data_IF_051733516590
#
_entry.id   IF_051733516590
#
_cell.length_a   1.000
_cell.length_b   1.000
_cell.length_c   1.000
_cell.angle_alpha   90.00
_cell.angle_beta   90.00
_cell.angle_gamma   90.00
#
_symmetry.space_group_name_H-M   'P 1'
#
loop_
_entity.id
_entity.type
_entity.pdbx_description
1 polymer ?
#
# COMPACT_ATOMS: atom_id res chain seq x y z
N UNK A 1 -28.97 8.29 6.32
CA UNK A 1 -29.63 7.37 7.42
C UNK A 1 -29.07 8.49 8.34
N UNK A 2 -30.76 8.16 9.28
CA UNK A 2 -30.87 8.75 10.43
C UNK A 2 -29.96 7.01 11.64
N UNK A 3 -29.77 8.05 12.83
CA UNK A 3 -28.96 7.42 14.11
C UNK A 3 -30.03 6.13 14.19
N UNK A 4 -31.12 5.65 14.06
CA UNK A 4 -31.80 4.83 14.35
C UNK A 4 -31.91 3.81 13.29
N UNK A 5 -31.63 3.84 12.12
CA UNK A 5 -31.18 2.96 10.80
C UNK A 5 -30.36 2.30 10.93
N UNK A 6 -29.18 3.20 11.32
CA UNK A 6 -27.89 2.82 11.31
C UNK A 6 -27.40 1.95 12.71
N UNK A 7 -27.94 2.13 14.07
CA UNK A 7 -28.20 1.21 15.22
C UNK A 7 -29.06 0.14 14.80
N UNK A 8 -29.53 0.05 14.48
CA UNK A 8 -30.15 -1.29 14.19
C UNK A 8 -30.32 -2.29 12.64
N UNK A 9 -29.18 -1.46 11.74
CA UNK A 9 -28.07 -2.00 10.66
C UNK A 9 -26.94 -2.74 11.87
N UNK A 10 -26.07 -2.20 12.87
CA UNK A 10 -25.50 -2.43 13.25
C UNK A 10 -25.67 -3.43 14.33
N UNK A 11 -26.86 -3.56 15.14
CA UNK A 11 -27.29 -4.88 15.67
C UNK A 11 -27.78 -6.37 14.76
N UNK A 12 -27.72 -6.14 13.69
CA UNK A 12 -28.86 -6.88 12.63
C UNK A 12 -26.73 -7.27 12.13
N UNK A 13 -25.90 -6.56 11.69
CA UNK A 13 -24.83 -6.98 11.26
C UNK A 13 -24.13 -7.93 12.02
N UNK A 14 -23.81 -9.48 11.09
CA UNK A 14 -22.83 -10.56 11.08
C UNK A 14 -21.61 -9.86 12.20
N UNK A 15 -21.04 -11.11 12.39
CA UNK A 15 -19.00 -10.19 12.46
C UNK A 15 -18.75 -9.74 11.91
N UNK A 16 -17.69 -8.29 12.35
CA UNK A 16 -17.19 -7.43 11.18
C UNK A 16 -16.15 -8.40 10.35
N UNK A 17 -16.70 -7.99 9.44
CA UNK A 17 -15.80 -8.63 8.45
C UNK A 17 -14.81 -7.65 7.60
N UNK A 18 -13.73 -7.63 7.45
CA UNK A 18 -13.23 -6.41 7.59
C UNK A 18 -12.80 -6.03 5.65
N UNK A 19 -12.53 -4.80 5.40
CA UNK A 19 -12.66 -4.36 4.14
C UNK A 19 -11.81 -3.04 3.70
N UNK A 20 -11.18 -2.90 3.02
CA UNK A 20 -10.47 -1.66 2.80
C UNK A 20 -11.81 -0.82 1.97
N UNK A 21 -12.69 -1.25 1.41
CA UNK A 21 -13.89 -0.51 0.78
C UNK A 21 -14.74 0.05 1.85
N UNK A 22 -14.87 0.12 3.09
CA UNK A 22 -15.82 0.08 4.40
C UNK A 22 -15.22 1.65 4.56
N UNK A 23 -17.14 2.79 3.97
CA UNK A 23 -16.83 4.25 4.58
C UNK A 23 -16.72 4.52 5.89
N UNK A 24 -16.28 5.48 5.84
CA UNK A 24 -15.71 5.92 7.28
C UNK A 24 -17.17 6.57 7.85
N UNK A 25 -17.62 5.92 9.24
CA UNK A 25 -19.00 5.72 9.81
C UNK A 25 -19.55 6.96 9.80
N UNK A 26 -18.14 8.15 10.54
CA UNK A 26 -19.04 9.22 11.32
C UNK A 26 -18.57 10.48 10.16
N UNK A 27 -18.17 10.03 9.27
CA UNK A 27 -17.66 11.31 7.94
C UNK A 27 -18.74 11.46 7.22
N UNK A 28 -19.43 12.73 6.76
CA UNK A 28 -19.95 13.34 6.07
C UNK A 28 -19.15 13.59 4.88
N UNK A 29 -20.13 12.80 3.50
CA UNK A 29 -19.52 13.17 2.17
C UNK A 29 -19.72 14.04 1.22
N UNK A 30 -20.97 14.38 1.89
CA UNK A 30 -21.07 15.45 1.02
C UNK A 30 -20.91 17.09 1.57
N UNK A 31 -20.07 17.02 2.36
CA UNK A 31 -19.12 18.05 3.31
C UNK A 31 -17.81 18.41 2.29
N UNK A 32 -17.74 20.01 2.27
CA UNK A 32 -16.09 20.56 1.42
C UNK A 32 -14.80 19.27 2.17
N UNK A 33 -14.41 18.94 1.44
CA UNK A 33 -13.33 17.59 1.89
C UNK A 33 -12.43 17.12 0.23
N UNK A 34 -11.32 16.65 0.68
CA UNK A 34 -10.80 16.11 -0.48
C UNK A 34 -10.51 14.73 -0.50
N UNK A 35 -10.69 14.00 -1.56
CA UNK A 35 -11.02 12.16 -1.13
C UNK A 35 -10.04 11.84 -2.09
N UNK A 36 -9.10 10.72 -1.85
CA UNK A 36 -8.27 9.56 -3.01
C UNK A 36 -9.10 8.64 -2.99
N UNK A 37 -9.66 8.11 -4.13
CA UNK A 37 -10.41 7.15 -4.44
C UNK A 37 -9.40 6.20 -5.43
N UNK A 38 -9.62 5.18 -4.86
CA UNK A 38 -9.14 4.17 -5.26
C UNK A 38 -9.85 3.11 -5.98
N UNK A 39 -10.67 3.05 -7.56
CA UNK A 39 -10.91 1.59 -8.48
C UNK A 39 -10.40 0.91 -8.98
N UNK A 40 -10.69 -0.27 -8.43
CA UNK A 40 -10.01 -1.51 -9.19
C UNK A 40 -10.88 -2.71 -10.30
N UNK A 41 -9.97 -2.87 -11.06
CA UNK A 41 -11.03 -3.73 -12.05
C UNK A 41 -11.35 -5.00 -11.39
N UNK A 42 -12.24 -5.94 -12.03
CA UNK A 42 -12.87 -6.70 -11.25
C UNK A 42 -12.00 -8.15 -11.34
N UNK A 43 -10.86 -8.79 -9.94
CA UNK A 43 -10.28 -9.80 -10.12
C UNK A 43 -8.91 -8.88 -10.42
N UNK A 44 -8.92 -7.82 -10.54
CA UNK A 44 -7.44 -7.14 -10.79
C UNK A 44 -6.86 -7.63 -12.17
N UNK A 45 -8.05 -7.41 -13.02
CA UNK A 45 -7.58 -7.72 -14.56
C UNK A 45 -6.93 -6.33 -15.19
N UNK A 46 -5.79 -6.39 -15.87
CA UNK A 46 -5.39 -5.57 -16.41
C UNK A 46 -5.71 -4.79 -18.17
N UNK A 47 -7.33 -4.32 -17.75
CA UNK A 47 -8.13 -4.03 -18.95
C UNK A 47 -7.53 -2.31 -19.33
N UNK A 48 -6.67 -1.82 -18.46
CA UNK A 48 -6.78 -0.67 -18.66
C UNK A 48 -5.49 0.18 -18.82
N UNK A 49 -4.78 -0.65 -19.63
CA UNK A 49 -3.44 -0.17 -19.84
C UNK A 49 -1.97 -1.02 -19.84
N UNK A 50 -0.93 -0.12 -20.04
CA UNK A 50 0.32 -1.00 -19.90
C UNK A 50 1.13 -0.36 -19.05
N UNK A 51 1.80 -0.19 -17.76
CA UNK A 51 3.40 0.25 -17.63
C UNK A 51 4.54 0.72 -18.77
N UNK A 52 4.83 1.75 -19.24
CA UNK A 52 6.25 1.38 -19.87
C UNK A 52 7.17 2.34 -19.82
N UNK A 53 8.53 2.34 -19.80
CA UNK A 53 9.89 3.37 -19.76
C UNK A 53 10.81 2.70 -18.66
N UNK A 54 11.76 3.29 -18.15
CA UNK A 54 12.69 3.05 -17.63
C UNK A 54 12.68 3.39 -15.91
N UNK A 55 12.66 2.71 -15.00
CA UNK A 55 12.12 3.58 -13.72
C UNK A 55 13.67 4.05 -12.96
N UNK A 56 14.59 4.16 -13.40
CA UNK A 56 15.79 4.87 -13.19
C UNK A 56 15.54 6.67 -13.70
N UNK A 57 15.03 6.51 -14.77
CA UNK A 57 15.08 8.00 -15.79
C UNK A 57 13.49 8.95 -14.79
N UNK A 58 14.20 10.32 -14.50
CA UNK A 58 13.71 11.02 -14.03
C UNK A 58 12.69 11.66 -14.81
N UNK A 59 11.67 12.96 -13.70
CA UNK A 59 10.27 12.80 -14.26
C UNK A 59 11.17 14.18 -15.57
N UNK A 60 10.22 14.07 -16.55
CA UNK A 60 10.31 14.60 -17.97
C UNK A 60 11.34 14.24 -18.82
N UNK A 61 11.30 13.20 -18.69
CA UNK A 61 12.48 12.51 -19.91
C UNK A 61 11.63 11.44 -20.62
N UNK A 62 11.82 11.32 -21.65
CA UNK A 62 11.15 10.30 -22.53
C UNK A 62 10.77 9.46 -22.68
N UNK A 63 11.63 8.07 -21.82
CA UNK A 63 11.24 6.98 -21.07
C UNK A 63 10.79 7.40 -19.59
N UNK A 64 10.53 8.26 -19.20
CA UNK A 64 9.85 8.42 -17.59
C UNK A 64 8.99 7.63 -17.05
N UNK A 65 8.63 6.61 -16.44
CA UNK A 65 7.40 5.77 -16.21
C UNK A 65 5.85 6.48 -16.45
N UNK A 66 5.63 5.40 -17.29
CA UNK A 66 3.74 6.16 -17.23
C UNK A 66 3.35 4.87 -17.83
N UNK A 67 1.38 4.97 -17.07
CA UNK A 67 0.84 4.42 -18.25
C UNK A 67 0.56 4.94 -19.93
N UNK A 68 0.33 3.58 -20.63
CA UNK A 68 0.04 3.87 -21.70
C UNK A 68 -1.42 2.94 -21.66
N UNK A 69 -2.50 4.17 -21.82
CA UNK A 69 -4.08 3.71 -21.41
C UNK A 69 -4.07 2.53 -22.74
N UNK A 70 -5.31 1.82 -22.38
CA UNK A 70 -5.75 0.96 -23.76
C UNK A 70 -6.97 1.73 -23.72
N UNK A 71 -7.97 1.58 -25.25
CA UNK A 71 -8.89 2.18 -25.27
C UNK A 71 -9.81 2.07 -23.92
N UNK A 72 -10.05 1.18 -23.77
CA UNK A 72 -10.93 1.22 -22.27
C UNK A 72 -10.34 2.45 -21.37
N UNK A 73 -8.91 2.06 -20.81
CA UNK A 73 -8.40 3.02 -20.51
C UNK A 73 -8.63 4.59 -20.53
N UNK A 74 -8.29 4.89 -21.45
CA UNK A 74 -8.58 6.16 -22.39
C UNK A 74 -10.52 6.58 -21.90
N UNK A 75 -11.16 5.55 -22.61
CA UNK A 75 -12.36 6.46 -22.01
C UNK A 75 -12.83 6.38 -20.39
N UNK A 76 -12.80 5.63 -19.66
CA UNK A 76 -12.29 5.79 -17.94
C UNK A 76 -11.54 6.75 -17.71
N UNK A 77 -10.78 7.54 -18.25
CA UNK A 77 -10.10 8.36 -18.51
C UNK A 77 -10.59 9.78 -18.33
N UNK A 78 -11.46 9.76 -19.85
CA UNK A 78 -12.44 10.75 -20.68
C UNK A 78 -13.94 10.74 -19.50
N UNK A 79 -14.16 9.29 -18.65
CA UNK A 79 -15.25 9.34 -18.18
C UNK A 79 -14.87 10.32 -16.48
N UNK A 80 -13.61 10.14 -15.83
CA UNK A 80 -13.01 10.45 -14.50
C UNK A 80 -13.28 11.85 -14.81
N UNK A 81 -12.99 12.60 -16.06
CA UNK A 81 -12.84 14.33 -16.12
C UNK A 81 -14.25 14.65 -16.41
N UNK A 82 -15.13 13.83 -16.75
CA UNK A 82 -16.74 14.62 -16.88
C UNK A 82 -17.08 14.78 -15.24
N UNK A 83 -16.17 14.15 -14.61
CA UNK A 83 -17.02 14.65 -13.01
C UNK A 83 -17.23 15.51 -13.16
N UNK A 84 -16.24 16.72 -13.25
CA UNK A 84 -15.66 17.86 -12.58
C UNK A 84 -17.02 18.55 -13.60
N UNK A 85 -16.76 18.44 -15.15
CA UNK A 85 -17.59 19.00 -16.09
C UNK A 85 -19.25 19.36 -15.65
N UNK A 86 -19.34 17.83 -14.95
CA UNK A 86 -21.12 17.53 -14.65
C UNK A 86 -21.16 17.97 -13.44
N UNK A 87 -20.18 18.81 -12.38
CA UNK A 87 -20.48 19.19 -11.23
C UNK A 87 -19.66 20.06 -10.75
N UNK A 88 -19.88 21.37 -10.80
CA UNK A 88 -19.31 22.38 -10.76
C UNK A 88 -18.41 22.59 -9.11
N UNK A 89 -19.67 22.34 -8.32
CA UNK A 89 -18.97 22.06 -6.70
C UNK A 89 -17.56 21.41 -6.67
N UNK A 90 -17.15 20.27 -7.64
CA UNK A 90 -16.48 19.24 -8.04
C UNK A 90 -15.32 19.39 -8.98
N UNK A 91 -13.98 19.34 -8.07
CA UNK A 91 -12.49 19.59 -8.88
C UNK A 91 -11.89 17.96 -9.01
N UNK A 92 -11.45 18.01 -10.07
CA UNK A 92 -10.55 16.81 -10.47
C UNK A 92 -9.33 17.61 -10.10
N UNK A 93 -8.32 16.84 -9.39
CA UNK A 93 -7.40 17.49 -8.27
C UNK A 93 -6.02 16.37 -9.24
N UNK A 94 -6.50 15.29 -9.48
CA UNK A 94 -5.12 14.32 -9.75
C UNK A 94 -5.90 13.06 -10.38
N UNK A 95 -5.54 12.45 -11.36
CA UNK A 95 -5.65 10.84 -11.96
C UNK A 95 -4.27 10.46 -12.04
N UNK A 96 -4.56 9.16 -11.72
CA UNK A 96 -3.08 8.11 -12.25
C UNK A 96 -4.06 6.86 -12.62
N UNK A 97 -3.99 6.37 -13.89
CA UNK A 97 -4.10 4.71 -14.39
C UNK A 97 -3.24 4.41 -14.11
N UNK A 98 -3.48 3.03 -13.80
CA UNK A 98 -2.71 1.68 -13.51
C UNK A 98 -3.25 0.33 -14.66
N UNK A 99 -2.81 -0.62 -14.98
CA UNK A 99 -3.08 -1.87 -16.00
C UNK A 99 -4.43 -2.08 -15.59
N UNK A 100 -4.68 -2.65 -14.06
CA UNK A 100 -5.54 -3.10 -13.59
C UNK A 100 -6.96 -2.17 -12.16
N UNK A 101 -6.24 -1.11 -12.57
CA UNK A 101 -7.02 -0.07 -11.32
C UNK A 101 -6.65 1.40 -11.40
N UNK A 102 -7.26 2.64 -10.93
CA UNK A 102 -6.54 3.80 -10.78
C UNK A 102 -6.82 4.80 -9.56
N UNK A 103 -5.81 5.53 -9.01
CA UNK A 103 -6.07 6.34 -8.22
C UNK A 103 -6.76 7.54 -8.58
N UNK A 104 -7.69 8.46 -7.92
CA UNK A 104 -7.97 9.80 -8.69
C UNK A 104 -8.33 10.45 -7.28
N UNK A 105 -7.88 11.50 -7.27
CA UNK A 105 -8.19 12.72 -6.47
C UNK A 105 -9.22 13.99 -6.39
N UNK A 106 -10.23 13.33 -5.63
CA UNK A 106 -11.39 14.29 -6.53
C UNK A 106 -11.50 15.67 -4.84
N UNK A 107 -11.93 16.99 -5.26
CA UNK A 107 -12.05 18.40 -4.25
C UNK A 107 -13.81 18.42 -4.24
N UNK A 108 -14.17 18.15 -3.54
CA UNK A 108 -15.69 18.27 -2.95
C UNK A 108 -14.87 20.18 -2.42
N UNK A 109 -15.52 20.98 -3.36
CA UNK A 109 -15.35 22.41 -2.95
C UNK A 109 -16.41 23.15 -1.92
N UNK A 110 -17.33 22.64 -2.00
CA UNK A 110 -18.31 23.44 -0.62
C UNK A 110 -19.93 22.45 -0.59
N UNK A 111 -20.43 22.35 -0.04
CA UNK A 111 -21.83 21.04 0.70
C UNK A 111 -22.29 20.89 -0.60
N UNK A 112 -22.38 19.45 -1.18
CA UNK A 112 -22.84 18.96 -2.29
C UNK A 112 -24.28 18.44 -1.75
N UNK A 113 -25.35 18.80 -2.81
CA UNK A 113 -26.71 18.13 -2.74
C UNK A 113 -26.83 16.50 -2.88
N UNK A 114 -25.83 15.78 -3.77
CA UNK A 114 -25.83 14.38 -3.69
C UNK A 114 -24.70 13.80 -2.61
N UNK A 115 -24.84 12.89 -1.80
CA UNK A 115 -23.70 12.10 -1.55
C UNK A 115 -22.32 11.66 -2.51
N UNK A 116 -21.30 11.38 -2.41
CA UNK A 116 -20.54 11.53 -3.07
C UNK A 116 -20.12 10.58 -3.86
N UNK A 117 -21.04 8.81 -3.10
CA UNK A 117 -20.79 7.76 -3.42
C UNK A 117 -21.98 7.85 -5.06
N UNK A 118 -22.88 8.83 -5.07
CA UNK A 118 -23.74 9.27 -6.09
C UNK A 118 -23.43 9.34 -7.54
N UNK A 119 -22.54 10.21 -7.08
CA UNK A 119 -21.88 10.72 -8.38
C UNK A 119 -20.38 9.78 -8.58
N UNK A 120 -19.98 9.37 -7.87
CA UNK A 120 -18.81 7.96 -8.53
C UNK A 120 -19.70 6.56 -8.91
N UNK A 121 -21.34 6.51 -8.97
CA UNK A 121 -21.87 5.68 -8.93
C UNK A 121 -22.58 5.99 -10.78
N UNK A 122 -22.15 7.51 -10.82
CA UNK A 122 -22.71 7.92 -12.46
C UNK A 122 -21.23 7.76 -13.15
N UNK A 123 -20.14 7.92 -13.00
CA UNK A 123 -19.20 7.56 -13.21
C UNK A 123 -18.83 6.29 -13.60
N UNK A 124 -19.06 5.45 -12.94
CA UNK A 124 -18.97 3.96 -13.21
C UNK A 124 -19.97 3.32 -14.01
N UNK A 125 -21.19 4.19 -14.23
CA UNK A 125 -22.40 4.04 -15.38
C UNK A 125 -21.59 3.95 -16.65
N UNK A 126 -20.42 5.15 -16.93
CA UNK A 126 -20.06 5.72 -18.27
C UNK A 126 -19.24 4.45 -18.76
N UNK A 127 -18.35 4.41 -17.40
CA UNK A 127 -17.43 3.52 -17.50
C UNK A 127 -17.65 1.70 -17.99
N UNK A 128 -19.04 1.91 -17.67
CA UNK A 128 -19.56 0.56 -18.00
C UNK A 128 -20.25 0.23 -18.92
N UNK A 129 -20.68 1.70 -19.75
CA UNK A 129 -20.86 1.93 -21.27
C UNK A 129 -19.79 1.61 -21.99
N UNK A 130 -18.97 2.40 -21.52
CA UNK A 130 -17.02 2.18 -22.48
C UNK A 130 -17.15 0.66 -22.73
N UNK A 131 -16.83 0.15 -21.13
CA UNK A 131 -16.77 -1.42 -21.51
C UNK A 131 -17.45 -2.31 -22.49
N UNK A 132 -18.67 -1.97 -22.22
CA UNK A 132 -19.44 -3.21 -23.14
C UNK A 132 -19.32 -2.86 -24.20
N UNK A 133 -18.91 -1.52 -24.68
CA UNK A 133 -19.11 -1.44 -26.22
C UNK A 133 -17.61 -1.35 -26.93
N UNK A 134 -16.35 -0.87 -25.83
CA UNK A 134 -14.80 -1.61 -26.63
C UNK A 134 -14.05 -3.00 -25.93
N UNK A 135 -14.67 -3.24 -25.06
CA UNK A 135 -14.10 -5.03 -24.49
C UNK A 135 -15.66 -5.95 -24.65
N UNK A 136 -16.56 -6.25 -25.54
CA UNK A 136 -17.84 -6.87 -25.60
C UNK A 136 -17.23 -8.57 -25.19
N UNK A 137 -16.43 -9.15 -25.39
CA UNK A 137 -15.95 -10.40 -24.80
C UNK A 137 -16.37 -10.43 -23.33
N UNK A 138 -14.82 -9.84 -22.50
CA UNK A 138 -14.63 -9.66 -21.31
C UNK A 138 -16.05 -9.16 -20.74
N UNK A 139 -17.19 -8.51 -21.34
CA UNK A 139 -18.19 -8.13 -21.08
C UNK A 139 -18.97 -8.99 -20.64
N UNK A 140 -19.10 -10.10 -21.70
CA UNK A 140 -20.00 -10.70 -21.87
C UNK A 140 -19.94 -12.13 -20.99
N UNK A 141 -18.36 -12.52 -21.01
CA UNK A 141 -17.68 -13.02 -19.21
C UNK A 141 -18.25 -12.47 -17.90
N UNK A 142 -17.66 -11.30 -18.10
CA UNK A 142 -18.73 -10.33 -16.28
C UNK A 142 -19.75 -10.70 -16.43
N UNK A 143 -20.66 -10.58 -17.27
CA UNK A 143 -21.97 -10.36 -17.28
C UNK A 143 -22.31 -11.92 -16.42
N UNK A 144 -21.74 -12.98 -17.81
CA UNK A 144 -22.25 -14.51 -16.86
C UNK A 144 -21.56 -14.81 -15.72
N UNK A 145 -20.58 -14.47 -15.24
CA UNK A 145 -19.91 -14.50 -14.15
C UNK A 145 -21.14 -14.34 -12.47
N UNK A 146 -21.63 -12.51 -13.23
CA UNK A 146 -22.75 -12.04 -12.45
C UNK A 146 -23.89 -12.47 -12.32
N UNK A 147 -24.64 -12.96 -13.31
CA UNK A 147 -25.56 -13.88 -13.62
C UNK A 147 -26.00 -15.50 -12.75
N UNK A 148 -24.78 -15.79 -13.21
CA UNK A 148 -24.88 -17.29 -12.71
C UNK A 148 -24.51 -17.55 -11.40
N UNK A 149 -24.55 -16.77 -10.42
CA UNK A 149 -24.79 -16.62 -8.81
C UNK A 149 -25.78 -15.35 -8.29
N UNK A 150 -26.41 -14.86 -8.86
CA UNK A 150 -28.16 -14.37 -8.54
C UNK A 150 -28.83 -15.58 -7.73
N UNK A 151 -28.92 -15.26 -6.18
CA UNK A 151 -29.29 -16.18 -5.30
C UNK A 151 -28.43 -16.72 -4.33
N UNK A 152 -26.92 -16.35 -4.06
CA UNK A 152 -26.20 -16.32 -2.72
C UNK A 152 -26.10 -14.59 -2.44
N UNK A 153 -26.62 -14.67 -1.38
CA UNK A 153 -26.48 -13.05 -0.79
C UNK A 153 -25.25 -12.92 -0.70
N UNK A 154 -24.05 -13.04 -1.45
CA UNK A 154 -23.09 -12.57 -1.24
C UNK A 154 -23.09 -12.16 -2.78
N UNK A 155 -22.79 -10.86 -3.19
CA UNK A 155 -22.88 -9.40 -3.88
C UNK A 155 -21.24 -9.35 -4.50
N UNK A 156 -20.43 -10.55 -4.41
CA UNK A 156 -18.98 -10.43 -4.27
C UNK A 156 -18.05 -9.93 -5.42
N UNK A 157 -18.57 -9.74 -6.57
CA UNK A 157 -18.01 -9.56 -7.94
C UNK A 157 -18.91 -8.55 -8.52
N UNK A 158 -17.99 -7.65 -9.32
CA UNK A 158 -18.39 -6.81 -10.33
C UNK A 158 -18.05 -6.72 -11.60
N UNK A 159 -18.97 -5.63 -12.29
CA UNK A 159 -18.62 -6.40 -13.73
C UNK A 159 -17.39 -5.55 -14.68
N UNK A 160 -17.18 -4.71 -14.14
CA UNK A 160 -15.85 -4.13 -14.60
C UNK A 160 -15.06 -3.72 -13.60
N UNK A 161 -15.63 -3.35 -12.44
CA UNK A 161 -14.78 -2.77 -11.08
C UNK A 161 -15.77 -3.77 -10.29
N UNK A 162 -14.73 -3.86 -9.45
CA UNK A 162 -14.91 -4.88 -8.18
C UNK A 162 -15.91 -4.06 -7.43
N UNK A 163 -16.65 -4.84 -6.84
CA UNK A 163 -17.46 -4.25 -5.18
C UNK A 163 -16.76 -2.79 -4.95
N UNK A 164 -17.88 -1.56 -4.30
CA UNK A 164 -17.34 -0.71 -3.81
C UNK A 164 -16.20 0.16 -4.42
N UNK A 165 -15.36 0.86 -3.96
CA UNK A 165 -14.27 1.29 -4.23
C UNK A 165 -13.51 1.39 -2.51
N UNK A 166 -12.29 2.16 -2.93
CA UNK A 166 -11.43 2.57 -1.28
C UNK A 166 -11.22 3.88 -1.58
N UNK A 167 -11.27 4.73 -0.70
CA UNK A 167 -11.21 5.67 0.01
C UNK A 167 -10.39 6.14 1.04
N UNK A 168 -9.54 7.65 0.81
CA UNK A 168 -8.81 8.02 1.91
C UNK A 168 -9.67 9.59 1.67
N UNK A 169 -9.64 10.13 3.46
CA UNK A 169 -10.31 11.32 3.87
C UNK A 169 -8.83 12.27 4.26
N UNK A 170 -8.61 13.17 3.34
CA UNK A 170 -8.08 14.66 3.37
C UNK A 170 -7.91 14.98 5.27
N UNK A 171 -7.12 14.34 5.96
CA UNK A 171 -7.04 15.07 7.37
C UNK A 171 -6.68 15.54 7.71
N UNK A 172 -4.82 15.89 7.42
CA UNK A 172 -3.55 16.69 7.71
C UNK A 172 -3.01 17.61 6.59
N UNK A 173 -2.33 18.04 7.03
CA UNK A 173 -1.13 19.04 6.19
C UNK A 173 -0.33 18.46 5.44
N UNK A 174 0.07 18.78 4.06
CA UNK A 174 0.82 18.34 3.51
C UNK A 174 0.54 16.82 3.35
N UNK A 175 -0.57 16.25 3.48
CA UNK A 175 -1.09 14.95 3.27
C UNK A 175 -1.56 15.07 1.24
N UNK A 176 -1.26 16.27 1.21
CA UNK A 176 -1.95 16.10 -0.66
C UNK A 176 -0.99 15.93 -1.30
N UNK A 177 0.06 16.68 -0.95
CA UNK A 177 1.17 16.74 -1.89
C UNK A 177 2.39 15.17 -1.55
N UNK A 178 2.16 14.56 -0.38
CA UNK A 178 2.13 13.02 -0.50
C UNK A 178 1.47 12.28 -1.38
N UNK A 179 -0.26 12.56 -1.56
CA UNK A 179 -0.65 11.82 -2.01
C UNK A 179 -0.46 12.43 -3.46
N UNK A 180 -0.08 13.22 -4.38
CA UNK A 180 0.20 13.69 -5.77
C UNK A 180 1.29 13.05 -5.79
N UNK A 181 2.39 13.12 -5.12
CA UNK A 181 3.75 12.54 -5.41
C UNK A 181 3.19 10.89 -5.34
N UNK A 182 2.73 10.64 -4.88
CA UNK A 182 2.20 8.79 -4.70
C UNK A 182 1.87 8.67 -5.64
N UNK A 183 0.80 9.02 -6.65
CA UNK A 183 -0.02 9.28 -7.37
C UNK A 183 0.93 9.21 -8.60
N UNK A 184 1.89 10.15 -9.01
CA UNK A 184 2.89 10.25 -10.34
C UNK A 184 3.97 9.10 -9.90
N UNK A 185 4.42 8.44 -9.20
CA UNK A 185 5.02 7.38 -8.25
C UNK A 185 4.91 5.98 -8.69
N UNK A 186 3.28 5.52 -9.23
CA UNK A 186 3.04 4.61 -9.12
C UNK A 186 3.34 3.77 -10.57
N UNK A 187 3.24 4.63 -11.40
CA UNK A 187 4.16 3.74 -12.69
C UNK A 187 5.15 3.49 -12.41
N UNK A 188 6.39 4.06 -11.71
CA UNK A 188 7.82 3.65 -11.79
C UNK A 188 8.13 2.49 -10.79
N UNK A 189 7.09 2.75 -9.35
CA UNK A 189 6.88 1.46 -8.58
C UNK A 189 6.81 0.31 -9.33
N UNK A 190 5.78 0.27 -10.02
CA UNK A 190 5.05 -0.82 -10.71
C UNK A 190 6.24 -1.70 -11.70
N UNK A 191 7.28 -0.78 -12.46
CA UNK A 191 8.10 -1.12 -13.09
C UNK A 191 9.10 -1.98 -11.98
N UNK A 192 9.83 -1.21 -11.43
CA UNK A 192 10.63 -1.87 -10.48
C UNK A 192 10.27 -2.98 -9.67
N UNK A 193 9.29 -3.15 -9.01
CA UNK A 193 8.53 -4.83 -8.84
C UNK A 193 8.64 -5.91 -9.82
N UNK A 194 8.01 -5.29 -11.08
CA UNK A 194 8.47 -6.53 -12.54
C UNK A 194 9.52 -6.66 -12.27
N UNK A 195 10.35 -5.64 -12.37
CA UNK A 195 12.04 -6.15 -12.60
C UNK A 195 12.78 -6.86 -11.25
N UNK A 196 12.03 -6.19 -10.22
CA UNK A 196 12.55 -7.22 -8.89
C UNK A 196 11.35 -7.74 -8.07
N UNK A 197 11.00 -8.79 -8.99
CA UNK A 197 9.72 -9.52 -7.85
C UNK A 197 9.94 -10.85 -6.84
N UNK A 198 11.05 -10.84 -6.52
CA UNK A 198 12.15 -11.14 -5.50
C UNK A 198 12.06 -10.54 -4.19
N UNK A 199 12.37 -9.12 -4.43
CA UNK A 199 12.44 -8.29 -3.37
C UNK A 199 10.80 -8.24 -2.93
N UNK A 200 10.07 -8.43 -3.70
CA UNK A 200 8.38 -7.62 -3.17
C UNK A 200 7.45 -8.65 -3.03
N UNK A 201 7.58 -10.34 -3.41
CA UNK A 201 6.83 -11.11 -3.10
C UNK A 201 7.02 -11.39 -1.45
N UNK A 202 6.29 -11.46 -0.76
CA UNK A 202 6.01 -11.75 0.42
C UNK A 202 6.15 -13.54 0.73
N UNK A 203 7.47 -13.63 1.52
CA UNK A 203 7.81 -15.58 1.60
C UNK A 203 6.85 -15.45 2.62
N UNK A 204 6.53 -17.16 3.17
CA UNK A 204 5.63 -17.50 4.32
C UNK A 204 6.22 -18.51 4.32
N UNK A 205 6.44 -18.43 6.12
CA UNK A 205 7.18 -20.29 6.81
C UNK A 205 8.43 -20.34 6.08
N UNK A 206 9.12 -19.21 6.04
CA UNK A 206 10.67 -19.29 5.87
C UNK A 206 11.19 -20.21 7.02
N UNK A 207 11.71 -21.03 7.27
CA UNK A 207 12.51 -21.90 8.50
C UNK A 207 14.07 -21.49 7.90
N UNK A 208 14.41 -20.79 9.25
CA UNK A 208 16.06 -20.09 9.74
C UNK A 208 16.49 -20.37 10.92
N UNK A 209 17.48 -20.86 10.62
CA UNK A 209 17.89 -21.18 12.40
C UNK A 209 17.00 -21.44 13.34
N UNK A 210 16.39 -22.64 12.96
CA UNK A 210 15.59 -23.11 14.04
C UNK A 210 13.86 -22.53 14.42
N UNK A 211 13.93 -21.25 13.45
CA UNK A 211 12.83 -20.34 14.20
C UNK A 211 12.25 -20.24 12.07
N UNK A 212 10.84 -19.79 12.94
CA UNK A 212 10.01 -19.37 11.40
C UNK A 212 9.09 -18.40 10.98
N UNK A 213 9.31 -17.27 10.19
CA UNK A 213 9.53 -15.97 9.67
C UNK A 213 8.19 -16.22 8.25
N UNK A 214 7.50 -14.76 8.51
CA UNK A 214 7.31 -14.27 7.04
C UNK A 214 7.96 -13.15 6.91
N UNK A 215 8.57 -12.79 5.54
CA UNK A 215 9.64 -12.52 5.12
C UNK A 215 9.84 -11.68 3.93
N UNK A 216 10.49 -10.16 3.85
CA UNK A 216 9.74 -9.43 2.52
C UNK A 216 11.16 -8.87 1.95
N UNK A 217 11.86 -8.48 1.64
CA UNK A 217 13.03 -8.00 0.59
C UNK A 217 14.07 -8.96 0.82
N UNK A 218 15.53 -8.38 0.85
CA UNK A 218 16.62 -9.15 0.31
C UNK A 218 17.20 -10.42 1.27
N UNK A 219 16.33 -11.58 1.13
CA UNK A 219 16.37 -12.83 1.59
C UNK A 219 17.91 -13.45 2.08
N UNK A 220 19.16 -12.95 0.69
CA UNK A 220 20.02 -13.10 0.23
C UNK A 220 21.30 -12.77 2.05
N UNK A 221 20.67 -11.57 2.75
CA UNK A 221 21.29 -11.11 3.77
C UNK A 221 21.34 -11.83 4.91
N UNK A 222 20.50 -12.79 4.95
CA UNK A 222 20.26 -13.92 6.17
C UNK A 222 21.95 -14.68 6.05
N UNK A 223 22.30 -14.87 4.69
CA UNK A 223 23.46 -15.70 4.52
C UNK A 223 24.60 -15.04 4.63
N UNK A 224 24.79 -13.54 4.64
CA UNK A 224 26.18 -12.36 5.19
C UNK A 224 26.68 -12.85 6.35
N UNK A 225 27.98 -13.36 6.44
CA UNK A 225 28.72 -14.08 7.64
C UNK A 225 28.79 -13.23 8.57
N UNK A 226 28.17 -11.74 8.45
CA UNK A 226 28.97 -10.94 9.55
C UNK A 226 27.45 -10.41 9.98
N UNK A 227 26.70 -10.49 10.26
CA UNK A 227 25.68 -9.92 11.33
C UNK A 227 25.90 -9.52 12.43
N UNK A 228 25.41 -8.21 12.85
CA UNK A 228 25.67 -7.06 13.91
C UNK A 228 24.09 -7.35 14.40
N UNK A 229 23.89 -7.33 15.82
CA UNK A 229 22.53 -6.84 16.31
C UNK A 229 22.62 -5.45 16.68
N UNK A 230 22.16 -4.67 16.38
CA UNK A 230 21.62 -3.23 17.27
C UNK A 230 20.28 -3.75 18.33
N UNK A 231 21.04 -3.34 19.86
CA UNK A 231 20.17 -3.10 20.93
C UNK A 231 20.54 -1.91 21.96
N UNK A 232 19.59 -1.20 21.70
CA UNK A 232 19.40 0.40 22.88
C UNK A 232 19.46 -0.07 24.08
N UNK A 233 19.34 0.06 24.97
CA UNK A 233 18.51 0.31 26.41
C UNK A 233 18.37 2.10 26.34
N UNK A 234 16.76 2.09 26.10
CA UNK A 234 16.19 3.61 26.51
C UNK A 234 16.45 4.06 27.46
N UNK A 235 17.55 4.38 28.69
CA UNK A 235 18.17 5.14 29.12
C UNK A 235 19.59 5.42 28.61
N UNK A 236 20.03 5.52 27.63
CA UNK A 236 21.33 6.01 26.64
C UNK A 236 21.01 7.09 26.55
N UNK A 237 21.82 8.28 26.47
CA UNK A 237 22.07 9.63 26.74
C UNK A 237 22.26 9.77 24.78
N UNK A 238 22.12 11.26 24.48
CA UNK A 238 22.16 11.66 23.23
C UNK A 238 23.65 10.92 22.61
N UNK A 239 24.83 11.26 23.74
CA UNK A 239 26.57 11.31 23.13
C UNK A 239 26.50 10.27 23.10
N UNK A 240 25.88 8.74 23.91
CA UNK A 240 25.90 7.46 24.05
C UNK A 240 25.48 6.42 22.87
N UNK A 241 24.33 6.69 22.46
CA UNK A 241 23.26 6.93 21.37
C UNK A 241 24.56 7.16 19.83
N UNK A 242 25.12 8.63 20.10
CA UNK A 242 25.65 8.99 18.92
C UNK A 242 27.12 7.49 18.90
N UNK A 243 27.90 7.75 19.74
CA UNK A 243 29.09 6.50 19.83
C UNK A 243 28.62 5.41 19.45
N UNK A 244 27.39 4.69 19.82
CA UNK A 244 27.18 3.91 19.00
C UNK A 244 26.66 3.42 17.95
N UNK A 245 26.32 4.79 17.37
CA UNK A 245 26.35 4.79 15.79
C UNK A 245 27.16 4.87 15.28
N UNK A 246 27.84 6.21 15.75
CA UNK A 246 29.39 5.83 14.97
C UNK A 246 29.89 4.10 14.67
N UNK A 247 30.13 3.55 15.94
CA UNK A 247 31.04 1.94 15.97
C UNK A 247 30.09 1.30 14.79
N UNK A 248 28.77 1.24 15.03
CA UNK A 248 27.49 0.37 14.08
C UNK A 248 28.53 0.66 12.72
N UNK A 249 28.42 2.48 12.33
CA UNK A 249 28.68 2.18 10.71
C UNK A 249 30.21 1.73 10.73
N UNK A 250 31.55 1.86 11.57
CA UNK A 250 32.72 1.25 11.26
C UNK A 250 32.24 -0.28 10.86
N UNK A 251 31.51 -0.99 11.41
CA UNK A 251 31.32 -2.11 11.15
C UNK A 251 30.58 -2.30 9.76
N UNK A 252 29.86 -1.83 9.63
CA UNK A 252 29.08 -1.89 8.33
C UNK A 252 30.20 -1.42 7.15
N UNK A 253 31.34 -0.50 7.30
CA UNK A 253 32.06 -0.21 6.03
C UNK A 253 32.77 -1.83 5.96
N UNK A 254 32.64 -2.60 7.26
CA UNK A 254 33.90 -3.79 7.12
C UNK A 254 32.89 -4.93 5.97
N UNK A 255 31.22 -4.63 6.27
CA UNK A 255 30.99 -5.46 5.68
C UNK A 255 29.66 -6.27 6.15
N UNK A 256 29.62 -5.41 7.73
CA UNK A 256 28.67 -5.99 8.53
C UNK A 256 27.12 -5.59 7.89
N UNK A 257 25.98 -6.30 8.40
CA UNK A 257 24.40 -6.04 8.06
C UNK A 257 24.33 -5.77 9.66
N UNK A 258 23.64 -4.93 9.37
CA UNK A 258 22.80 -4.52 10.84
C UNK A 258 21.09 -5.48 11.26
N UNK A 259 21.06 -5.95 12.40
CA UNK A 259 19.83 -6.23 12.61
C UNK A 259 19.44 -6.05 13.96
N UNK A 260 18.19 -5.60 13.46
CA UNK A 260 17.26 -4.67 14.95
C UNK A 260 15.73 -5.00 15.03
N UNK A 261 14.90 -5.07 16.01
CA UNK A 261 13.50 -4.95 15.57
C UNK A 261 13.19 -3.46 16.10
N UNK A 262 14.27 -2.09 15.88
CA UNK A 262 14.14 -1.04 15.75
C UNK A 262 13.08 -0.49 16.66
N UNK A 263 12.71 -0.51 17.70
CA UNK A 263 11.89 -0.50 19.00
C UNK A 263 12.20 0.74 19.54
N UNK A 264 13.36 0.99 19.83
CA UNK A 264 13.98 1.76 20.83
C UNK A 264 14.49 3.18 20.45
N UNK A 265 14.41 4.44 20.88
CA UNK A 265 14.60 5.53 19.83
C UNK A 265 16.48 5.43 19.58
N UNK A 266 17.28 4.86 20.38
CA UNK A 266 18.50 4.82 20.10
C UNK A 266 18.92 3.47 18.74
N UNK A 267 18.11 2.48 18.52
CA UNK A 267 17.96 1.52 17.65
C UNK A 267 17.60 2.45 16.68
N UNK A 268 16.57 3.13 16.68
CA UNK A 268 16.08 4.12 15.36
C UNK A 268 17.16 5.08 15.35
N UNK A 269 17.58 5.54 15.81
CA UNK A 269 18.41 6.71 15.44
C UNK A 269 19.45 5.78 14.26
N UNK A 270 20.28 4.74 15.32
CA UNK A 270 21.57 3.97 14.78
C UNK A 270 20.76 3.05 12.94
N UNK A 271 20.11 2.76 13.48
CA UNK A 271 19.48 1.93 12.10
C UNK A 271 18.88 3.04 10.92
N UNK A 272 18.59 4.02 11.26
CA UNK A 272 18.44 5.82 10.22
C UNK A 272 19.85 6.09 9.96
N UNK A 273 20.78 6.14 10.44
CA UNK A 273 21.89 6.62 10.26
C UNK A 273 22.48 5.32 8.97
N UNK A 274 22.43 4.00 9.86
CA UNK A 274 23.13 3.15 8.75
C UNK A 274 22.24 3.28 7.25
N UNK A 275 20.73 3.28 7.47
CA UNK A 275 20.13 3.08 6.14
C UNK A 275 20.24 4.35 5.22
N UNK A 276 20.48 5.50 5.47
CA UNK A 276 21.05 6.53 5.47
C UNK A 276 22.32 6.78 4.36
N UNK A 277 23.14 5.97 4.75
CA UNK A 277 24.16 5.44 4.15
C UNK A 277 24.06 4.15 3.09
N UNK A 278 23.07 3.59 2.71
CA UNK A 278 22.99 2.08 2.11
C UNK A 278 23.59 0.73 2.51
N UNK A 279 23.84 1.26 4.32
CA UNK A 279 24.17 -0.29 4.55
C UNK A 279 22.89 -1.15 4.33
N UNK A 280 23.47 -2.30 4.81
CA UNK A 280 22.27 -3.32 4.72
C UNK A 280 21.80 -3.61 6.33
N UNK A 281 20.50 -3.69 6.66
CA UNK A 281 19.52 -4.12 7.08
C UNK A 281 18.42 -5.13 7.11
N UNK A 282 18.56 -5.62 8.23
CA UNK A 282 17.72 -7.00 8.49
C UNK A 282 16.40 -5.98 9.86
N UNK A 283 15.33 -5.91 9.79
CA UNK A 283 14.30 -5.14 10.56
C UNK A 283 13.39 -6.29 10.83
N UNK A 284 13.32 -6.77 11.95
CA UNK A 284 12.20 -7.68 12.98
C UNK A 284 10.82 -6.85 13.23
N UNK A 285 9.90 -7.24 12.59
CA UNK A 285 8.82 -6.83 13.19
C UNK A 285 7.88 -7.63 13.95
N UNK A 286 7.20 -7.08 15.19
CA UNK A 286 6.46 -7.62 15.90
C UNK A 286 5.02 -8.58 15.00
N UNK A 287 4.60 -8.20 14.14
CA UNK A 287 3.66 -9.07 13.34
C UNK A 287 4.39 -9.42 11.71
N UNK A 288 3.82 -10.63 11.18
CA UNK A 288 3.88 -11.14 9.78
C UNK A 288 3.50 -9.83 8.84
N UNK A 289 3.49 -10.23 7.58
CA UNK A 289 2.97 -10.03 6.33
C UNK A 289 1.97 -10.61 5.73
N UNK A 290 1.04 -9.56 5.12
CA UNK A 290 -0.43 -9.74 4.42
C UNK A 290 0.75 -10.01 3.04
N UNK A 291 -0.16 -10.95 2.32
CA UNK A 291 0.14 -11.54 0.62
C UNK A 291 0.74 -9.92 0.13
N UNK A 292 0.14 -8.92 0.24
CA UNK A 292 0.20 -7.60 -0.71
C UNK A 292 1.05 -6.77 0.23
N UNK A 293 1.19 -6.80 0.90
CA UNK A 293 2.11 -6.27 1.69
C UNK A 293 3.04 -5.49 0.91
N UNK A 294 3.36 -4.29 1.12
CA UNK A 294 4.70 -4.01 0.31
C UNK A 294 5.42 -2.76 1.33
N UNK A 295 6.64 -2.66 1.49
CA UNK A 295 7.29 -1.60 1.71
C UNK A 295 7.06 -0.02 1.61
N UNK A 296 7.16 0.69 2.63
CA UNK A 296 6.27 2.15 1.86
C UNK A 296 7.26 3.09 1.78
N UNK A 297 7.19 4.32 1.18
CA UNK A 297 8.66 5.43 1.05
C UNK A 297 9.76 5.04 0.77
N UNK A 298 10.89 5.21 1.58
CA UNK A 298 12.23 5.30 1.15
C UNK A 298 12.38 3.40 1.31
N UNK A 299 11.68 2.76 2.31
CA UNK A 299 11.86 1.32 2.45
C UNK A 299 11.92 0.37 1.11
N UNK A 300 10.80 0.95 0.30
CA UNK A 300 10.67 0.21 -1.27
C UNK A 300 11.61 0.51 -1.95
N UNK A 301 12.82 1.38 -2.39
CA UNK A 301 13.57 1.50 -2.71
C UNK A 301 15.01 0.71 -2.41
N UNK A 302 14.77 1.21 -0.93
CA UNK A 302 16.30 0.16 -0.29
C UNK A 302 15.86 -0.87 -0.51
N UNK A 303 14.58 -1.70 -0.29
CA UNK A 303 14.23 -2.83 -0.77
C UNK A 303 14.94 -3.21 -2.30
N UNK A 304 14.34 -2.24 -3.38
CA UNK A 304 14.92 -2.73 -4.74
C UNK A 304 16.25 -2.70 -4.91
N UNK A 305 17.11 -1.93 -4.31
CA UNK A 305 18.50 -1.82 -3.98
C UNK A 305 19.37 -3.07 -3.84
N UNK A 306 18.29 -4.18 -3.22
CA UNK A 306 18.61 -5.37 -2.26
C UNK A 306 19.32 -4.51 -0.66
N UNK A 307 19.50 -3.78 0.00
CA UNK A 307 19.79 -3.31 1.26
C UNK A 307 18.91 -3.94 1.96
N UNK A 308 17.72 -3.74 2.35
CA UNK A 308 16.73 -4.30 3.31
C UNK A 308 16.06 -5.92 2.94
N UNK A 309 15.89 -6.41 4.43
CA UNK A 309 15.23 -7.42 4.89
C UNK A 309 13.92 -7.28 5.77
N UNK A 310 12.89 -7.70 5.39
CA UNK A 310 11.89 -7.31 6.64
C UNK A 310 11.14 -8.87 7.17
N UNK A 311 11.25 -9.20 8.74
CA UNK A 311 10.87 -10.31 9.22
C UNK A 311 10.02 -10.30 9.88
N UNK A 312 9.14 -11.20 9.77
CA UNK A 312 8.11 -11.44 10.84
C UNK A 312 8.02 -12.71 11.22
N UNK A 313 7.83 -12.75 12.81
CA UNK A 313 7.96 -14.41 13.14
C UNK A 313 7.05 -14.62 13.71
N UNK A 314 5.75 -13.66 13.11
CA UNK A 314 4.37 -14.38 13.75
C UNK A 314 3.43 -14.54 12.36
N UNK A 315 2.30 -14.89 12.88
CA UNK A 315 1.83 -14.94 11.11
C UNK A 315 0.43 -13.61 11.37
N UNK A 316 0.38 -12.81 10.02
CA UNK A 316 0.06 -11.84 9.80
C UNK A 316 -1.40 -11.78 10.55
N UNK A 317 -1.68 -10.31 11.86
CA UNK A 317 -2.72 -10.51 12.27
C UNK A 317 -3.36 -8.61 11.51
N UNK A 318 -4.40 -8.81 11.43
CA UNK A 318 -5.01 -7.27 10.90
C UNK A 318 -5.33 -6.64 12.56
N UNK A 319 -5.13 -7.00 13.76
CA UNK A 319 -5.43 -6.39 15.36
C UNK A 319 -4.51 -5.54 15.45
N UNK A 320 -4.94 -4.46 15.41
CA UNK A 320 -3.56 -3.47 16.41
C UNK A 320 -3.35 -3.67 17.93
N UNK A 321 -2.61 -4.45 18.32
CA UNK A 321 -2.24 -4.36 19.69
C UNK A 321 -0.92 -3.85 19.94
N UNK A 322 -0.94 -2.95 21.26
CA UNK A 322 0.25 -2.63 21.31
C UNK A 322 1.38 -3.39 21.98
N UNK A 323 2.29 -3.49 21.33
CA UNK A 323 3.88 -5.04 21.74
C UNK A 323 3.94 -3.74 23.36
N UNK A 324 3.82 -5.26 23.46
CA UNK A 324 4.36 -5.14 25.35
C UNK A 324 5.70 -5.32 25.48
N UNK A 325 6.21 -5.32 26.83
CA UNK A 325 7.70 -5.51 26.98
C UNK A 325 8.03 -7.35 26.80
N UNK A 326 7.39 -7.86 26.85
CA UNK A 326 7.94 -9.17 26.87
C UNK A 326 8.30 -9.57 25.08
N UNK A 327 7.27 -9.36 24.35
CA UNK A 327 7.28 -9.29 23.14
C UNK A 327 8.50 -8.36 22.44
N UNK A 328 8.57 -7.10 22.99
CA UNK A 328 9.86 -6.62 22.75
C UNK A 328 11.48 -7.43 23.21
N UNK A 329 11.16 -8.04 24.24
CA UNK A 329 12.58 -8.67 24.19
C UNK A 329 12.62 -10.38 23.57
N UNK A 330 11.31 -10.45 23.53
CA UNK A 330 11.51 -11.59 22.30
C UNK A 330 12.01 -11.16 20.88
N UNK A 331 11.57 -10.42 20.64
CA UNK A 331 12.47 -9.71 19.49
C UNK A 331 13.74 -9.41 19.04
N UNK A 332 14.17 -9.06 20.48
CA UNK A 332 15.59 -8.68 20.44
C UNK A 332 16.69 -10.02 20.69
N UNK A 333 15.75 -11.40 21.75
CA UNK A 333 16.35 -12.61 21.03
C UNK A 333 16.29 -12.93 20.11
N UNK A 334 15.47 -13.03 19.49
CA UNK A 334 15.44 -13.60 17.91
C UNK A 334 16.79 -12.41 17.11
N UNK A 335 16.92 -11.13 17.62
CA UNK A 335 18.31 -10.43 16.58
C UNK A 335 19.05 -11.24 17.43
N UNK A 336 19.39 -11.49 18.56
CA UNK A 336 20.47 -11.90 18.67
C UNK A 336 20.96 -13.26 18.32
N UNK A 337 19.91 -14.32 18.16
CA UNK A 337 20.16 -15.45 17.49
C UNK A 337 20.19 -15.72 15.81
N UNK A 338 20.10 -14.46 15.16
CA UNK A 338 20.39 -14.50 13.59
C UNK A 338 21.68 -13.76 13.82
N UNK A 339 22.16 -13.24 14.54
CA UNK A 339 23.72 -13.12 14.33
C UNK A 339 24.63 -14.22 14.88
N UNK A 340 24.26 -14.96 15.39
CA UNK A 340 24.88 -16.19 16.16
C UNK A 340 25.04 -17.37 14.76
#
# INVERSE_FOLDING_TARGET
>A
MNQEQLQRRIELAGPKKQSMARRKQDHDYQSRRMYMITMTTEGRQPLLGTVVGDPRQPFGNEEVPRTVPSPLGQAITACWYEIEKRNDDISVVAFQLMPDHFHGILFVKEHIDKHLGTILNGFKTGCRKAFRTLCPVEYAVALRRQTQRRGRHDDDHGILFAPGYNDKILLRAGQLDNWKRYLADNPRRLLVKRQHPEFFRVQRAMAWKGMTFSAIGNLFLLRKPFLVQVQCSRRLTEEQIKEKTDAALKLCQQGAVLVSPSISPGEKAIMRAAFEKGYPEIIIKDNGFAPLTKPSGAGFDACASGQMLFLGPTYHSNEHKAITRSQCLNLNDIAEKLCQ
#
